data_IF_847636570194
#
_entry.id   IF_847636570194
#
_cell.length_a   1.000
_cell.length_b   1.000
_cell.length_c   1.000
_cell.angle_alpha   90.00
_cell.angle_beta   90.00
_cell.angle_gamma   90.00
#
_symmetry.space_group_name_H-M   'P 1'
#
loop_
_entity.id
_entity.type
_entity.pdbx_description
1 polymer ?
#
# COMPACT_ATOMS: atom_id res chain seq x y z
N UNK A 1 -17.81 7.69 -12.31
CA UNK A 1 -17.06 6.40 -11.73
C UNK A 1 -15.59 7.17 -10.86
N UNK A 2 -15.67 7.33 -9.75
CA UNK A 2 -13.98 7.10 -8.92
C UNK A 2 -13.14 6.09 -9.53
N UNK A 3 -11.61 6.77 -10.09
CA UNK A 3 -11.03 6.02 -10.26
C UNK A 3 -9.94 5.82 -8.85
N UNK A 4 -10.37 5.01 -8.63
CA UNK A 4 -9.96 4.45 -7.17
C UNK A 4 -8.72 3.85 -7.95
N UNK A 5 -7.45 4.84 -7.39
CA UNK A 5 -6.35 4.80 -8.01
C UNK A 5 -5.47 3.82 -6.38
N UNK A 6 -5.14 2.44 -7.02
CA UNK A 6 -4.41 1.80 -5.45
C UNK A 6 -2.77 2.29 -5.90
N UNK A 7 -2.11 1.86 -5.46
CA UNK A 7 -0.45 2.07 -5.11
C UNK A 7 -0.31 0.78 -4.19
N UNK A 8 0.50 0.12 -5.29
CA UNK A 8 1.48 -0.94 -4.92
C UNK A 8 2.25 -0.27 -3.55
N UNK A 9 2.46 -0.71 -2.30
CA UNK A 9 3.17 -0.15 -1.66
C UNK A 9 4.78 -0.49 -1.60
N UNK A 10 4.93 -1.29 -2.17
CA UNK A 10 6.34 -2.11 -2.27
C UNK A 10 7.32 -1.59 -3.60
N UNK A 11 6.64 -1.34 -4.70
CA UNK A 11 7.20 -1.45 -6.00
C UNK A 11 6.47 0.47 -6.15
N UNK A 12 5.53 1.00 -5.93
CA UNK A 12 5.06 2.12 -5.86
C UNK A 12 4.41 2.20 -7.27
N UNK A 13 3.93 1.17 -8.02
CA UNK A 13 2.85 1.10 -9.38
C UNK A 13 1.57 1.31 -9.08
N UNK A 14 1.58 1.97 -9.81
CA UNK A 14 -0.14 2.67 -9.78
C UNK A 14 -1.25 1.32 -10.31
N UNK A 15 -1.90 0.50 -9.44
CA UNK A 15 -3.01 -0.56 -10.06
C UNK A 15 -4.16 0.51 -10.35
N UNK A 16 -4.46 0.14 -12.03
CA UNK A 16 -5.36 0.69 -12.75
C UNK A 16 -6.64 0.08 -12.85
N UNK A 17 -6.27 -1.14 -12.41
CA UNK A 17 -7.55 -2.38 -12.56
C UNK A 17 -7.39 -2.99 -11.46
N UNK A 18 -8.60 -2.90 -10.34
CA UNK A 18 -8.13 -3.25 -8.88
C UNK A 18 -8.60 -5.02 -9.51
N UNK A 19 -9.35 -5.44 -10.49
CA UNK A 19 -9.73 -7.06 -10.83
C UNK A 19 -8.41 -7.15 -11.05
N UNK A 20 -7.19 -6.98 -11.72
CA UNK A 20 -5.79 -7.67 -11.57
C UNK A 20 -4.79 -7.21 -10.76
N UNK A 21 -5.25 -6.96 -9.55
CA UNK A 21 -4.28 -6.22 -8.20
C UNK A 21 -4.42 -8.16 -7.20
N UNK A 22 -3.55 -7.84 -6.72
CA UNK A 22 -3.01 -9.15 -5.69
C UNK A 22 -3.52 -8.40 -4.40
N UNK A 23 -4.33 -9.29 -3.74
CA UNK A 23 -4.41 -8.60 -2.42
C UNK A 23 -6.30 -9.30 -1.98
N UNK A 24 -6.53 -8.34 -1.39
CA UNK A 24 -6.26 -7.44 -0.59
C UNK A 24 -5.86 -7.62 0.54
N UNK A 25 -4.59 -7.24 1.41
CA UNK A 25 -3.99 -7.26 2.91
C UNK A 25 -4.65 -6.38 3.41
N UNK A 26 -5.30 -6.43 4.67
CA UNK A 26 -5.45 -5.70 5.92
C UNK A 26 -4.65 -5.30 6.25
N UNK A 27 -3.98 -4.12 6.57
CA UNK A 27 -2.86 -4.25 7.77
C UNK A 27 -3.39 -2.58 8.59
N UNK A 28 -3.41 -2.62 9.14
CA UNK A 28 -3.98 -1.14 10.15
C UNK A 28 -5.10 -0.39 10.18
N UNK A 29 -6.10 -1.85 9.59
CA UNK A 29 -7.38 -1.00 9.27
C UNK A 29 -7.14 -0.16 7.84
N UNK A 30 -6.71 -0.61 7.07
CA UNK A 30 -6.24 0.03 5.57
C UNK A 30 -5.73 -1.47 4.82
N UNK A 31 -6.53 -1.38 3.24
CA UNK A 31 -6.76 -2.78 2.51
C UNK A 31 -5.39 -1.99 1.68
N UNK A 32 -4.38 -2.69 1.46
CA UNK A 32 -3.32 -2.57 0.94
C UNK A 32 -3.24 -4.29 -0.36
N UNK A 33 -3.03 -3.40 -1.73
CA UNK A 33 -3.35 -4.07 -2.52
C UNK A 33 -2.04 -3.78 -4.14
N UNK A 34 -1.88 -5.04 -4.70
CA UNK A 34 -0.19 -5.31 -5.73
C UNK A 34 -0.94 -5.67 -6.76
N UNK A 35 0.48 -5.30 -7.46
CA UNK A 35 1.10 -5.68 -8.94
C UNK A 35 1.33 -7.27 -9.10
N UNK A 36 2.04 -7.84 -7.79
CA UNK A 36 2.97 -8.87 -8.27
C UNK A 36 2.29 -9.63 -6.77
N UNK A 37 2.63 -11.18 -7.12
CA UNK A 37 2.24 -12.03 -5.84
C UNK A 37 3.91 -11.72 -4.82
N UNK A 38 4.52 -11.38 -5.49
CA UNK A 38 5.92 -11.25 -4.98
C UNK A 38 6.22 -9.88 -4.24
N UNK A 39 5.55 -9.03 -4.35
CA UNK A 39 5.08 -7.87 -3.62
C UNK A 39 4.17 -7.77 -2.45
N UNK A 40 3.13 -8.46 -2.60
CA UNK A 40 2.27 -9.29 -1.50
C UNK A 40 2.96 -9.66 -0.78
N UNK A 41 3.91 -10.67 -1.29
CA UNK A 41 4.90 -11.27 0.04
C UNK A 41 5.62 -11.11 0.77
N UNK A 42 6.49 -10.13 -0.20
CA UNK A 42 7.31 -9.22 0.75
C UNK A 42 6.53 -7.96 1.67
N UNK A 43 5.24 -7.62 1.61
CA UNK A 43 4.54 -7.00 2.01
C UNK A 43 4.06 -7.70 3.41
N UNK A 44 3.93 -8.92 3.32
CA UNK A 44 3.44 -9.72 4.38
C UNK A 44 4.75 -10.16 5.12
N UNK A 45 5.87 -10.15 4.86
CA UNK A 45 6.99 -10.32 5.47
C UNK A 45 7.29 -9.28 6.24
N UNK A 46 7.32 -8.12 5.68
CA UNK A 46 7.78 -6.55 6.75
C UNK A 46 6.64 -5.66 6.28
N UNK A 47 5.56 -5.41 7.20
CA UNK A 47 4.33 -4.69 5.96
C UNK A 47 4.93 -3.37 6.29
N UNK A 48 5.34 -3.40 8.30
CA UNK A 48 6.07 -2.25 8.82
C UNK A 48 6.65 -1.32 7.63
N UNK A 49 8.35 -1.85 7.00
CA UNK A 49 8.83 -1.31 6.16
C UNK A 49 8.43 0.03 4.87
N UNK A 50 6.98 -0.98 4.77
CA UNK A 50 6.39 0.00 3.31
C UNK A 50 5.63 0.56 3.52
N UNK A 51 4.68 0.55 5.08
CA UNK A 51 3.67 1.33 5.33
C UNK A 51 3.74 2.38 6.46
N UNK A 52 5.62 2.81 6.58
CA UNK A 52 5.76 3.68 7.60
C UNK A 52 5.65 5.35 6.99
N UNK A 53 5.09 5.58 5.51
CA UNK A 53 5.56 6.79 4.33
C UNK A 53 4.18 7.39 5.04
N UNK A 54 2.93 7.82 5.78
CA UNK A 54 2.21 9.13 5.82
C UNK A 54 1.66 9.47 7.64
N UNK A 55 2.34 8.84 8.58
CA UNK A 55 1.89 9.19 9.76
C UNK A 55 3.17 10.01 10.20
N UNK A 56 4.81 10.08 9.59
CA UNK A 56 5.48 10.69 10.55
C UNK A 56 6.31 11.77 9.88
N UNK A 57 5.21 12.59 8.92
CA UNK A 57 5.55 13.50 8.38
C UNK A 57 4.68 14.90 8.89
N UNK A 58 3.46 14.42 9.74
CA UNK A 58 2.36 15.48 9.63
C UNK A 58 2.56 15.89 11.51
N UNK A 59 3.73 15.30 12.38
CA UNK A 59 3.85 15.82 13.77
C UNK A 59 5.10 16.48 13.61
N UNK A 60 6.00 16.94 12.69
CA UNK A 60 6.98 17.76 13.04
C UNK A 60 7.01 19.44 12.52
N UNK A 61 5.73 19.22 12.50
CA UNK A 61 5.35 20.98 11.99
C UNK A 61 4.48 21.39 13.24
N UNK A 62 4.34 21.13 14.20
CA UNK A 62 3.88 21.65 15.65
C UNK A 62 4.83 21.86 16.63
N UNK A 63 6.32 21.88 15.93
CA UNK A 63 6.48 22.60 17.55
C UNK A 63 7.61 23.86 17.45
#
# INVERSE_FOLDING_TARGET
>A
MANERYVDPVCGMEITNIKDAIGPIEYMGKKYYFCEVEDKEKFEKNPMKYVKSKKEEKVKSMI
#
